data_IF_005916511530
#
_entry.id   IF_005916511530
#
_cell.length_a   1.000
_cell.length_b   1.000
_cell.length_c   1.000
_cell.angle_alpha   90.00
_cell.angle_beta   90.00
_cell.angle_gamma   90.00
#
_symmetry.space_group_name_H-M   'P 1'
#
loop_
_entity.id
_entity.type
_entity.pdbx_description
1 polymer ?
#
# COMPACT_ATOMS: atom_id res chain seq x y z
N UNK A 1 25.91 -12.63 8.34
CA UNK A 1 25.06 -12.38 9.43
C UNK A 1 23.85 -12.35 9.17
N UNK A 2 22.95 -13.50 9.13
CA UNK A 2 21.81 -12.99 8.95
C UNK A 2 20.71 -13.12 10.21
N UNK A 3 20.03 -12.09 9.90
CA UNK A 3 18.96 -11.29 10.83
C UNK A 3 17.62 -12.15 10.67
N UNK A 4 17.55 -12.60 12.44
CA UNK A 4 16.61 -13.13 12.08
C UNK A 4 15.05 -12.30 12.78
N UNK A 5 14.54 -11.97 11.78
CA UNK A 5 13.56 -11.04 12.02
C UNK A 5 12.19 -11.89 12.29
N UNK A 6 12.00 -12.24 13.93
CA UNK A 6 11.23 -12.52 14.42
C UNK A 6 9.58 -12.16 13.18
N UNK A 7 8.97 -13.51 12.84
CA UNK A 7 7.70 -13.16 12.05
C UNK A 7 6.52 -12.75 12.84
N UNK A 8 5.99 -11.79 13.14
CA UNK A 8 4.83 -11.65 13.65
C UNK A 8 4.22 -12.27 12.87
N UNK A 9 3.08 -13.24 13.56
CA UNK A 9 2.09 -14.17 13.00
C UNK A 9 1.04 -13.44 12.23
N UNK A 10 1.08 -12.25 11.89
CA UNK A 10 0.00 -11.95 11.27
C UNK A 10 0.27 -12.55 9.33
N UNK A 11 -0.34 -12.77 9.30
CA UNK A 11 -1.18 -14.05 8.09
C UNK A 11 -0.61 -12.46 6.92
N UNK A 12 0.51 -12.73 6.30
CA UNK A 12 0.59 -11.66 4.85
C UNK A 12 -0.70 -11.58 4.33
N UNK A 13 -1.22 -10.26 3.88
CA UNK A 13 -2.42 -9.85 3.09
C UNK A 13 -2.50 -10.50 2.01
N UNK A 14 -2.97 -11.34 0.53
CA UNK A 14 -2.70 -11.12 -0.29
C UNK A 14 -3.12 -10.79 -0.98
N UNK A 15 -2.58 -10.36 -2.37
CA UNK A 15 -3.01 -8.87 -3.35
C UNK A 15 -4.32 -9.07 -3.71
N UNK A 16 -5.27 -9.86 -3.52
CA UNK A 16 -7.00 -9.95 -3.89
C UNK A 16 -7.30 -8.78 -2.68
N UNK A 17 -7.39 -9.51 -1.53
CA UNK A 17 -7.01 -8.66 -0.29
C UNK A 17 -6.82 -7.50 -0.12
N UNK A 18 -5.49 -7.20 -0.58
CA UNK A 18 -5.06 -5.42 -0.47
C UNK A 18 -5.82 -4.67 -1.70
N UNK A 19 -6.28 -5.37 -2.86
CA UNK A 19 -6.82 -5.03 -3.31
C UNK A 19 -8.21 -4.39 -3.03
N UNK A 20 -9.36 -5.40 -2.01
CA UNK A 20 -10.42 -4.99 -1.57
C UNK A 20 -10.51 -3.60 -0.65
N UNK A 21 -9.27 -3.34 -0.23
CA UNK A 21 -8.54 -2.45 1.54
C UNK A 21 -8.69 -1.03 0.04
N UNK A 22 -8.28 -0.84 -1.68
CA UNK A 22 -8.14 0.38 -2.15
C UNK A 22 -9.79 0.94 -1.83
N UNK A 23 -9.69 2.16 -2.61
CA UNK A 23 -11.06 3.06 -2.62
C UNK A 23 -11.69 2.35 -3.62
N UNK A 24 -13.56 2.64 -3.14
CA UNK A 24 -14.56 2.41 -4.01
C UNK A 24 -14.33 2.76 -5.41
N UNK A 25 -13.92 3.68 -5.84
CA UNK A 25 -14.67 4.53 -7.21
C UNK A 25 -13.50 3.78 -8.16
N UNK A 26 -12.87 3.30 -7.80
CA UNK A 26 -12.09 2.22 -8.77
C UNK A 26 -12.65 0.59 -8.67
N UNK A 27 -13.67 0.49 -8.02
CA UNK A 27 -14.15 -1.03 -7.68
C UNK A 27 -15.27 -1.02 -8.90
N UNK A 28 -15.20 -0.70 -10.08
CA UNK A 28 -16.10 -0.67 -11.23
C UNK A 28 -16.47 -1.59 -12.46
N UNK A 29 -15.25 -2.68 -12.29
CA UNK A 29 -15.32 -4.02 -12.98
C UNK A 29 -14.01 -4.87 -12.62
N UNK A 30 -13.60 -5.75 -13.65
CA UNK A 30 -12.79 -7.11 -13.10
C UNK A 30 -10.87 -7.06 -13.25
N UNK A 31 -10.63 -5.60 -13.65
CA UNK A 31 -9.42 -5.05 -13.61
C UNK A 31 -9.51 -3.66 -12.86
N UNK A 32 -8.62 -3.61 -12.09
CA UNK A 32 -8.07 -2.61 -11.63
C UNK A 32 -6.97 -1.26 -11.63
N UNK A 33 -7.12 -0.46 -11.47
CA UNK A 33 -5.44 0.37 -12.54
C UNK A 33 -4.43 -0.14 -11.84
N UNK A 34 -4.44 -0.60 -9.98
CA UNK A 34 -3.67 -1.09 -9.42
C UNK A 34 -3.05 -3.02 -10.18
N UNK A 35 -3.87 -3.15 -10.73
CA UNK A 35 -3.39 -4.64 -11.49
C UNK A 35 -2.52 -4.12 -12.74
N UNK A 36 -3.09 -3.20 -13.34
CA UNK A 36 -1.54 -2.61 -14.36
C UNK A 36 -1.10 -2.33 -13.96
N UNK A 37 -1.25 -1.41 -12.71
CA UNK A 37 0.22 -1.14 -12.39
C UNK A 37 1.56 -2.45 -11.95
N UNK A 38 0.97 -3.54 -11.62
CA UNK A 38 1.11 -4.68 -10.91
C UNK A 38 2.28 -5.36 -12.24
N UNK A 39 1.37 -5.00 -13.54
CA UNK A 39 1.60 -5.86 -14.94
C UNK A 39 2.67 -5.17 -15.50
N UNK A 40 2.53 -3.90 -15.35
CA UNK A 40 3.84 -2.79 -16.02
C UNK A 40 5.30 -2.94 -15.15
N UNK A 41 4.85 -3.54 -14.23
CA UNK A 41 5.95 -3.34 -12.92
C UNK A 41 6.08 -1.99 -12.68
N UNK A 42 5.40 -1.13 -12.18
CA UNK A 42 5.69 0.20 -11.85
C UNK A 42 5.05 0.47 -10.39
N UNK A 43 4.29 -0.69 -10.04
CA UNK A 43 3.36 -0.75 -8.63
C UNK A 43 3.97 -0.11 -7.11
N UNK A 44 5.54 -0.78 -7.58
CA UNK A 44 6.53 0.21 -6.21
C UNK A 44 6.59 0.65 -6.29
N UNK A 45 7.04 2.31 -7.37
CA UNK A 45 7.09 3.42 -7.27
C UNK A 45 5.50 4.06 -7.61
N UNK A 46 5.11 3.62 -7.96
CA UNK A 46 3.12 3.97 -7.55
C UNK A 46 3.02 3.93 -5.71
N UNK A 47 3.08 3.27 -5.34
CA UNK A 47 3.21 2.75 -3.91
C UNK A 47 4.19 3.94 -2.82
N UNK A 48 4.89 4.01 -3.52
CA UNK A 48 6.34 4.46 -2.50
C UNK A 48 5.74 6.65 -3.04
N UNK A 49 5.44 6.86 -4.25
CA UNK A 49 4.68 8.36 -4.58
C UNK A 49 3.20 8.18 -4.04
N UNK A 50 2.92 6.94 -3.56
CA UNK A 50 1.31 7.33 -2.97
C UNK A 50 1.66 7.70 -1.27
N UNK A 51 2.83 6.91 -0.88
CA UNK A 51 3.37 7.37 0.78
C UNK A 51 3.23 8.77 0.79
N UNK A 52 4.28 8.85 0.33
CA UNK A 52 4.83 10.54 0.16
C UNK A 52 3.97 11.65 0.20
N UNK A 53 3.07 11.01 -0.59
CA UNK A 53 2.12 12.43 -1.18
C UNK A 53 0.76 12.33 -0.18
N UNK A 54 0.36 11.06 1.08
CA UNK A 54 -0.35 11.02 1.59
C UNK A 54 0.55 11.44 3.05
N UNK A 55 1.45 11.38 3.20
CA UNK A 55 2.06 11.64 4.87
C UNK A 55 2.83 13.32 4.52
N UNK A 56 2.80 13.84 2.95
CA UNK A 56 3.29 15.59 2.83
C UNK A 56 1.96 15.94 3.47
N UNK A 57 0.65 15.57 2.82
CA UNK A 57 -0.61 16.47 3.53
C UNK A 57 -0.62 16.59 5.16
N UNK A 58 0.14 15.65 6.12
CA UNK A 58 0.03 15.93 7.52
C UNK A 58 1.16 16.48 7.77
N UNK A 59 2.09 17.53 7.05
CA UNK A 59 3.63 18.19 7.01
C UNK A 59 2.50 20.12 7.20
N UNK A 60 1.49 20.30 6.93
CA UNK A 60 1.02 21.62 7.07
C UNK A 60 0.82 22.03 8.59
N UNK A 61 1.79 23.27 8.74
CA UNK A 61 1.84 23.47 10.13
C UNK A 61 0.55 23.39 10.50
N UNK A 62 0.40 22.95 12.34
CA UNK A 62 -0.49 23.11 12.66
C UNK A 62 -1.94 22.23 12.20
N UNK A 63 -1.51 21.12 11.09
CA UNK A 63 -2.31 20.07 10.59
C UNK A 63 -2.38 18.96 11.78
N UNK A 64 -3.64 18.38 12.19
CA UNK A 64 -4.05 17.44 12.38
C UNK A 64 -3.82 16.43 11.88
N UNK A 65 -3.36 14.91 12.62
CA UNK A 65 -2.65 13.90 11.77
C UNK A 65 -4.32 13.35 11.22
N UNK A 66 -4.36 13.26 9.39
CA UNK A 66 -5.71 12.57 9.21
C UNK A 66 -5.72 11.30 9.16
N UNK A 67 -6.76 10.42 10.47
CA UNK A 67 -6.64 8.75 9.90
C UNK A 67 -6.94 8.14 8.65
N UNK A 68 -7.55 8.72 7.26
CA UNK A 68 -7.73 8.13 6.89
C UNK A 68 -6.30 8.23 5.15
N UNK A 69 -5.34 9.27 6.02
CA UNK A 69 -4.50 9.20 5.14
C UNK A 69 -3.15 8.31 5.68
N UNK A 70 -3.73 7.80 6.91
CA UNK A 70 -3.04 6.72 7.47
C UNK A 70 -3.42 5.40 7.12
N UNK A 71 -4.56 4.81 6.91
CA UNK A 71 -5.18 4.14 6.30
C UNK A 71 -4.61 4.34 4.75
N UNK A 72 -4.34 5.36 4.02
CA UNK A 72 -4.24 4.58 2.67
C UNK A 72 -2.30 4.78 2.77
N UNK A 73 -1.40 5.19 3.75
CA UNK A 73 -0.20 4.92 4.53
C UNK A 73 0.01 3.47 4.52
N UNK A 74 -0.58 2.85 5.39
CA UNK A 74 -0.66 1.35 5.89
C UNK A 74 -0.86 0.58 4.77
N UNK A 75 -1.85 1.14 3.60
CA UNK A 75 -2.64 -0.02 2.49
C UNK A 75 -1.50 -0.12 1.08
N UNK A 76 -0.31 1.05 1.36
CA UNK A 76 0.36 1.06 -0.01
C UNK A 76 1.71 0.43 0.52
N UNK A 77 2.11 0.01 1.73
CA UNK A 77 2.97 -0.22 2.79
C UNK A 77 2.71 -1.55 2.66
N UNK A 78 1.80 -2.27 3.55
CA UNK A 78 1.70 -3.79 2.85
C UNK A 78 1.24 -4.01 1.66
N UNK A 79 0.92 -3.70 0.49
CA UNK A 79 1.32 -4.08 -0.88
C UNK A 79 2.56 -4.04 -1.54
N UNK A 80 3.69 -2.83 -0.99
CA UNK A 80 4.88 -3.77 -1.46
C UNK A 80 5.83 -4.68 -0.44
N UNK A 81 5.16 -4.70 0.67
CA UNK A 81 5.53 -5.81 1.79
C UNK A 81 5.21 -7.27 0.90
N UNK A 82 3.60 -7.30 0.65
CA UNK A 82 3.06 -8.59 -0.23
C UNK A 82 3.94 -9.10 -1.36
N UNK A 83 4.67 -7.49 -2.35
CA UNK A 83 5.31 -8.22 -3.28
C UNK A 83 6.71 -8.38 -3.27
N UNK A 84 7.11 -7.97 -1.88
CA UNK A 84 8.57 -8.56 -1.39
C UNK A 84 8.66 -9.32 -0.99
N UNK A 85 7.56 -10.19 -0.73
CA UNK A 85 7.41 -11.92 -0.32
C UNK A 85 7.31 -12.61 -0.95
N UNK A 86 6.54 -12.26 -2.26
CA UNK A 86 5.94 -13.17 -3.68
C UNK A 86 7.15 -13.59 -4.21
N UNK A 87 8.41 -13.04 -3.86
CA UNK A 87 9.64 -13.08 -5.01
C UNK A 87 10.61 -14.18 -4.51
#
# INVERSE_FOLDING_TARGET
MSNPRGGSGAMTKTWEELKKMGSQHYKTGAIEPIDLYKSMGVIIPFALTSIIKYASRGLAFGAAINPEDMDKIIHYAEMMKTLAEEK
#
